data_IF_014910898115
#
_entry.id   IF_014910898115
#
_cell.length_a   1.000
_cell.length_b   1.000
_cell.length_c   1.000
_cell.angle_alpha   90.00
_cell.angle_beta   90.00
_cell.angle_gamma   90.00
#
_symmetry.space_group_name_H-M   'P 1'
#
loop_
_entity.id
_entity.type
_entity.pdbx_description
1 polymer ?
#
# COMPACT_ATOMS: atom_id res chain seq x y z
N UNK A 1 15.74 5.51 4.36
CA UNK A 1 15.19 4.61 3.97
C UNK A 1 14.11 5.98 3.21
N UNK A 2 13.57 5.20 1.77
CA UNK A 2 12.41 6.09 1.04
C UNK A 2 11.00 5.60 1.49
N UNK A 3 10.22 6.23 0.49
CA UNK A 3 9.08 5.70 0.67
C UNK A 3 8.95 4.29 0.13
N UNK A 4 9.67 4.19 -1.20
CA UNK A 4 9.63 3.21 -1.79
C UNK A 4 10.32 1.83 -0.88
N UNK A 5 11.23 2.00 -0.74
CA UNK A 5 12.01 1.06 0.45
C UNK A 5 11.31 0.73 1.46
N UNK A 6 10.03 1.91 2.27
CA UNK A 6 9.45 1.02 3.06
C UNK A 6 8.39 0.52 2.46
N UNK A 7 7.56 1.21 1.45
CA UNK A 7 6.45 0.12 0.91
C UNK A 7 6.76 -1.37 0.48
N UNK A 8 8.18 -1.55 -0.11
CA UNK A 8 8.54 -3.08 -0.99
C UNK A 8 9.00 -3.57 0.66
N UNK A 9 9.23 -3.52 1.72
CA UNK A 9 9.60 -4.21 2.90
C UNK A 9 8.35 -4.38 3.66
N UNK A 10 7.26 -3.54 3.66
CA UNK A 10 6.23 -3.67 4.23
C UNK A 10 5.33 -4.91 3.27
N UNK A 11 5.48 -4.51 2.25
CA UNK A 11 4.46 -5.67 1.34
C UNK A 11 5.44 -6.69 1.60
N UNK A 12 6.82 -7.38 1.44
CA UNK A 12 7.08 -8.40 1.68
C UNK A 12 6.91 -8.98 2.52
N UNK A 13 6.57 -8.26 4.36
CA UNK A 13 6.50 -9.15 5.38
C UNK A 13 4.98 -9.19 5.09
N UNK A 14 3.66 -8.76 4.68
CA UNK A 14 2.75 -9.35 4.47
C UNK A 14 2.80 -10.19 3.19
N UNK A 15 3.44 -10.44 2.22
CA UNK A 15 3.46 -11.61 1.42
C UNK A 15 3.87 -12.85 2.19
N UNK A 16 4.87 -13.01 3.02
CA UNK A 16 5.63 -14.13 3.18
C UNK A 16 4.52 -14.49 4.82
N UNK A 17 3.60 -13.54 5.20
CA UNK A 17 2.74 -13.88 6.60
C UNK A 17 1.18 -14.34 5.32
N UNK A 18 1.37 -14.10 4.12
CA UNK A 18 0.07 -14.61 3.73
C UNK A 18 0.00 -15.83 2.90
N UNK A 19 -1.20 -16.98 3.28
CA UNK A 19 -1.41 -18.17 2.76
C UNK A 19 -0.70 -18.42 1.52
N UNK A 20 -0.30 -19.17 0.86
CA UNK A 20 0.33 -19.31 -0.66
C UNK A 20 -1.04 -18.94 -1.73
N UNK A 21 -1.67 -19.84 -1.28
CA UNK A 21 -2.62 -20.07 -2.39
C UNK A 21 -3.85 -18.83 -2.06
N UNK A 22 -3.71 -17.70 -1.61
CA UNK A 22 -4.80 -16.54 -1.46
C UNK A 22 -4.55 -15.42 -2.76
N UNK A 23 -5.58 -15.17 -3.01
CA UNK A 23 -5.45 -13.89 -4.56
C UNK A 23 -4.96 -12.81 -3.41
N UNK A 24 -5.05 -12.47 -2.05
CA UNK A 24 -4.46 -11.60 -1.41
C UNK A 24 -2.62 -11.38 -1.36
N UNK A 25 -1.98 -12.96 -1.68
CA UNK A 25 -0.46 -12.67 -1.12
C UNK A 25 -0.17 -12.35 -2.64
N UNK A 26 -1.26 -13.42 -4.04
CA UNK A 26 -0.53 -12.71 -5.84
C UNK A 26 -1.06 -11.33 -5.55
N UNK A 27 -2.04 -10.99 -5.55
CA UNK A 27 -2.10 -9.37 -5.50
C UNK A 27 -0.68 -8.38 -4.82
N UNK A 28 -0.51 -8.22 -3.29
CA UNK A 28 0.72 -8.12 -2.85
C UNK A 28 2.48 -8.26 -3.50
N UNK A 29 2.44 -9.86 -3.69
CA UNK A 29 3.50 -9.96 -4.77
C UNK A 29 3.55 -8.93 -6.32
N UNK A 30 2.59 -8.75 -6.86
CA UNK A 30 2.27 -8.10 -7.86
C UNK A 30 2.52 -6.61 -8.02
N UNK A 31 1.91 -5.90 -6.75
CA UNK A 31 2.37 -4.71 -6.32
C UNK A 31 3.80 -4.33 -5.57
N UNK A 32 4.33 -5.60 -5.19
CA UNK A 32 5.68 -5.32 -4.69
C UNK A 32 6.59 -5.39 -6.33
N UNK A 33 6.39 -6.47 -7.46
CA UNK A 33 7.55 -6.57 -8.37
C UNK A 33 7.00 -5.19 -9.16
N UNK A 34 5.88 -4.43 -9.38
CA UNK A 34 5.39 -3.31 -9.62
C UNK A 34 6.44 -2.38 -9.19
N UNK A 35 5.92 -2.12 -8.02
CA UNK A 35 7.03 -0.94 -6.85
C UNK A 35 8.41 -1.29 -7.18
N UNK A 36 9.08 -2.45 -7.02
CA UNK A 36 10.69 -2.62 -7.57
C UNK A 36 10.72 -1.98 -9.22
N UNK A 37 9.82 -2.02 -10.02
CA UNK A 37 10.22 -2.18 -11.09
C UNK A 37 10.69 -0.37 -11.73
N UNK A 38 10.24 0.48 -10.56
CA UNK A 38 9.83 2.30 -10.81
C UNK A 38 11.83 2.56 -9.94
N UNK A 39 12.08 3.10 -11.17
CA UNK A 39 13.12 4.57 -10.08
C UNK A 39 12.24 4.83 -8.92
N UNK A 40 12.84 5.40 -8.08
CA UNK A 40 12.45 6.30 -6.83
C UNK A 40 12.01 7.55 -7.32
N UNK A 41 12.00 8.18 -8.46
CA UNK A 41 11.11 9.47 -8.75
C UNK A 41 10.16 8.66 -9.76
N UNK A 42 9.40 7.88 -10.69
CA UNK A 42 8.85 7.40 -10.75
C UNK A 42 7.73 7.10 -9.93
N UNK A 43 8.34 6.22 -8.74
CA UNK A 43 7.24 6.06 -7.66
C UNK A 43 6.51 7.00 -6.92
N UNK A 44 7.73 8.14 -6.99
CA UNK A 44 7.30 9.27 -6.44
C UNK A 44 5.80 10.29 -7.15
N UNK A 45 6.41 10.16 -8.77
CA UNK A 45 5.25 10.37 -9.32
C UNK A 45 3.93 9.80 -9.18
N UNK A 46 3.91 8.24 -9.31
CA UNK A 46 2.84 7.73 -9.25
C UNK A 46 2.75 7.69 -8.15
N UNK A 47 3.01 7.87 -6.95
CA UNK A 47 2.00 8.13 -5.49
C UNK A 47 1.83 9.44 -5.48
N UNK A 48 2.27 10.68 -6.10
CA UNK A 48 1.71 12.41 -6.01
C UNK A 48 0.62 12.53 -7.20
N UNK A 49 0.55 11.78 -8.24
CA UNK A 49 -0.50 12.12 -9.05
C UNK A 49 -2.32 12.11 -8.96
N UNK A 50 -2.51 11.72 -7.62
CA UNK A 50 -3.57 11.44 -7.17
C UNK A 50 -4.24 12.98 -6.30
N UNK A 51 -3.33 14.29 -6.35
CA UNK A 51 -3.82 15.05 -5.31
C UNK A 51 -4.06 16.34 -5.77
N UNK A 52 -4.07 16.59 -7.51
CA UNK A 52 -4.43 17.65 -7.83
C UNK A 52 -5.58 18.13 -9.00
N UNK A 53 -5.87 17.16 -9.55
CA UNK A 53 -7.04 16.99 -10.61
C UNK A 53 -8.37 16.55 -10.10
N UNK A 54 -9.24 17.36 -10.18
CA UNK A 54 -10.91 17.50 -9.92
C UNK A 54 -11.16 16.04 -10.32
N UNK A 55 -12.21 15.41 -9.31
CA UNK A 55 -12.76 13.81 -9.58
C UNK A 55 -13.23 13.45 -10.14
N UNK A 56 -13.99 14.58 -11.63
CA UNK A 56 -14.79 14.46 -12.42
C UNK A 56 -14.08 13.76 -14.04
N UNK A 57 -12.75 13.80 -13.84
CA UNK A 57 -11.88 13.76 -15.03
C UNK A 57 -10.76 12.86 -15.47
N UNK A 58 -10.30 11.60 -14.54
CA UNK A 58 -9.55 11.06 -14.67
C UNK A 58 -9.92 9.31 -14.33
N UNK A 59 -10.02 8.80 -15.12
CA UNK A 59 -10.44 6.92 -15.24
C UNK A 59 -9.16 6.66 -14.47
N UNK A 60 -9.22 6.49 -13.32
CA UNK A 60 -7.67 5.94 -11.82
C UNK A 60 -7.16 4.64 -13.46
N UNK A 61 -5.82 4.89 -13.72
CA UNK A 61 -5.23 4.38 -14.80
C UNK A 61 -5.15 2.86 -13.96
N UNK A 62 -5.52 2.23 -13.93
CA UNK A 62 -5.97 0.81 -13.49
C UNK A 62 -4.65 -0.20 -12.75
N UNK A 63 -3.17 1.02 -13.60
CA UNK A 63 -1.84 0.48 -13.40
C UNK A 63 -1.40 1.32 -12.42
N UNK A 64 -1.65 2.10 -11.80
CA UNK A 64 -1.24 2.59 -10.61
C UNK A 64 -1.21 1.94 -9.31
N UNK A 65 0.39 2.05 -8.68
CA UNK A 65 0.52 1.69 -7.67
C UNK A 65 -0.28 1.64 -6.23
N UNK A 66 -1.01 3.31 -5.89
CA UNK A 66 -1.90 3.39 -5.05
C UNK A 66 -3.34 3.18 -5.21
N UNK A 67 -3.65 2.71 -6.22
CA UNK A 67 -5.10 2.22 -6.86
C UNK A 67 -4.88 0.89 -5.98
N UNK A 68 -4.09 0.26 -6.59
CA UNK A 68 -3.63 -1.72 -6.21
C UNK A 68 -3.90 -1.87 -4.84
N UNK A 69 -3.06 -0.69 -3.67
CA UNK A 69 -3.09 -0.89 -2.67
C UNK A 69 -4.35 -0.30 -1.85
N UNK A 70 -5.05 0.82 -2.65
CA UNK A 70 -6.20 0.64 -1.99
C UNK A 70 -7.40 -0.28 -1.72
N UNK A 71 -6.96 -1.29 -3.15
CA UNK A 71 -8.25 -2.19 -3.60
C UNK A 71 -8.02 -3.44 -2.56
N UNK A 72 -6.57 -3.78 -2.27
CA UNK A 72 -5.84 -4.74 -1.66
C UNK A 72 -5.90 -4.62 -0.37
N UNK A 73 -5.54 -3.01 0.25
CA UNK A 73 -5.66 -2.60 2.07
C UNK A 73 -6.83 -3.34 2.53
N UNK A 74 -7.87 -2.53 2.24
CA UNK A 74 -9.20 -3.80 3.22
C UNK A 74 -9.37 -4.91 3.46
N UNK A 75 -9.16 -6.03 2.38
CA UNK A 75 -9.08 -6.84 2.51
C UNK A 75 -7.60 -7.62 3.29
N UNK A 76 -6.77 -7.09 3.27
CA UNK A 76 -5.63 -7.18 4.15
C UNK A 76 -5.82 -6.99 5.69
N UNK A 77 -6.64 -5.97 5.92
CA UNK A 77 -6.86 -5.66 7.34
C UNK A 77 -7.89 -6.34 7.70
N UNK A 78 -8.86 -7.17 6.91
CA UNK A 78 -9.35 -7.90 7.50
C UNK A 78 -9.08 -9.75 7.84
N UNK A 79 -8.55 -10.18 7.11
CA UNK A 79 -7.24 -11.14 7.22
C UNK A 79 -6.11 -10.99 8.00
N UNK A 80 -6.15 -9.53 8.43
CA UNK A 80 -4.79 -9.98 9.89
C UNK A 80 -5.73 -9.13 11.11
N UNK A 81 -7.17 -9.40 10.91
CA UNK A 81 -8.00 -7.91 11.92
C UNK A 81 -7.63 -9.48 13.26
N UNK A 82 -7.05 -8.98 14.53
CA UNK A 82 -6.80 -9.13 15.64
C UNK A 82 -5.78 -10.18 15.98
N UNK A 83 -5.02 -10.15 14.24
CA UNK A 83 -3.08 -10.48 15.15
C UNK A 83 -2.29 -9.98 16.17
N UNK A 84 -1.79 -10.84 16.33
CA UNK A 84 -0.87 -10.27 17.80
C UNK A 84 0.47 -9.87 17.27
N UNK A 85 1.00 -10.14 16.05
CA UNK A 85 2.21 -10.31 15.45
C UNK A 85 2.62 -8.48 15.35
N UNK A 86 3.49 -8.07 15.92
CA UNK A 86 4.33 -7.18 15.91
C UNK A 86 4.47 -6.17 14.33
N UNK A 87 5.06 -7.75 13.89
CA UNK A 87 5.80 -7.19 12.82
C UNK A 87 4.45 -6.89 11.56
N UNK A 88 3.62 -7.79 11.63
CA UNK A 88 2.58 -7.11 10.60
C UNK A 88 1.56 -6.22 11.21
N UNK A 89 1.58 -6.27 12.13
CA UNK A 89 0.84 -4.66 12.63
C UNK A 89 1.58 -3.16 12.29
N UNK A 90 3.02 -3.43 12.02
CA UNK A 90 4.15 -2.40 11.79
C UNK A 90 4.07 -2.36 10.13
N UNK A 91 4.17 -3.59 9.63
CA UNK A 91 4.03 -3.53 7.66
C UNK A 91 2.44 -2.83 7.72
N UNK A 92 1.38 -3.30 8.08
CA UNK A 92 0.13 -2.74 7.82
C UNK A 92 0.07 -1.30 8.47
N UNK A 93 0.65 -0.54 9.17
CA UNK A 93 0.63 0.54 9.52
C UNK A 93 1.65 1.88 8.49
N UNK A 94 2.93 0.88 8.37
CA UNK A 94 3.71 1.31 7.02
C UNK A 94 2.72 1.70 6.02
N UNK A 95 2.34 0.98 5.42
CA UNK A 95 1.27 1.21 4.42
C UNK A 95 0.30 2.08 4.75
N UNK A 96 -0.24 2.18 5.22
CA UNK A 96 -1.22 3.52 5.88
C UNK A 96 -0.64 4.93 5.96
N UNK A 97 0.84 4.55 6.39
CA UNK A 97 1.19 6.12 6.36
C UNK A 97 1.73 6.23 5.21
N UNK A 98 1.45 5.71 4.18
CA UNK A 98 2.47 5.92 2.31
C UNK A 98 0.67 6.08 1.79
N UNK A 99 -0.21 5.32 2.27
CA UNK A 99 -1.38 5.68 1.97
C UNK A 99 -2.09 7.40 2.14
N UNK A 100 -1.82 7.80 3.05
CA UNK A 100 -2.09 8.59 3.87
C UNK A 100 -3.83 8.12 4.58
N UNK A 101 -3.86 7.08 5.23
CA UNK A 101 -5.40 6.93 5.81
C UNK A 101 -5.03 6.98 6.98
N UNK A 102 -3.79 7.26 7.48
CA UNK A 102 -3.40 7.69 9.11
C UNK A 102 -4.02 9.07 9.45
N UNK A 103 -5.34 9.28 9.13
CA UNK A 103 -6.13 10.63 9.25
C UNK A 103 -6.57 10.60 11.36
N UNK A 104 -5.98 9.51 11.80
CA UNK A 104 -6.07 9.97 12.82
C UNK A 104 -4.47 10.66 14.05
N UNK A 105 -4.07 11.05 12.94
CA UNK A 105 -3.06 12.10 13.70
C UNK A 105 -3.03 13.85 13.36
N UNK A 106 -4.59 14.00 12.97
CA UNK A 106 -4.96 15.50 13.37
C UNK A 106 -6.43 15.54 13.67
N UNK A 107 -6.44 15.45 14.93
CA UNK A 107 -7.71 15.70 15.77
C UNK A 107 -7.44 17.15 16.17
N UNK A 108 -7.03 18.48 15.96
CA UNK A 108 -7.37 19.98 16.72
C UNK A 108 -7.98 19.63 17.88
N UNK A 109 -7.16 19.62 18.94
CA UNK A 109 -7.87 19.98 20.12
C UNK A 109 -8.32 21.19 20.67
#
# INVERSE_FOLDING_TARGET
>A
MNKQEILIQALQRLENFTPENSNIKNSLHDIKQKVQSFSEKEFEQEMSMVVTMPAEKVPYPAHDVRAALDEVFPELEQAFQGTKESEIISAMNRIRGILGTDDNLHYPS
#
